data_IF_572561670655
#
_entry.id   IF_572561670655
#
_cell.length_a   1.000
_cell.length_b   1.000
_cell.length_c   1.000
_cell.angle_alpha   90.00
_cell.angle_beta   90.00
_cell.angle_gamma   90.00
#
_symmetry.space_group_name_H-M   'P 1'
#
loop_
_entity.id
_entity.type
_entity.pdbx_description
1 polymer ?
#
# COMPACT_ATOMS: atom_id res chain seq x y z
N UNK A 1 2.29 -14.40 -10.00
CA UNK A 1 3.41 -13.44 -11.05
C UNK A 1 4.29 -13.05 -9.81
N UNK A 2 5.69 -13.22 -10.17
CA UNK A 2 6.77 -12.15 -9.56
C UNK A 2 6.71 -10.76 -9.60
N UNK A 3 7.09 -10.13 -8.50
CA UNK A 3 6.70 -8.93 -8.12
C UNK A 3 7.95 -7.77 -7.08
N UNK A 4 8.07 -7.10 -7.44
CA UNK A 4 9.57 -6.16 -7.00
C UNK A 4 9.18 -5.34 -5.87
N UNK A 5 9.77 -4.71 -5.04
CA UNK A 5 9.98 -3.65 -3.98
C UNK A 5 11.15 -3.06 -4.35
N UNK A 6 11.81 -2.15 -5.01
CA UNK A 6 12.75 -1.40 -4.80
C UNK A 6 12.76 0.67 -4.81
N UNK A 7 13.95 0.39 -3.58
CA UNK A 7 14.01 1.49 -2.80
C UNK A 7 14.30 2.30 -3.96
N UNK A 8 14.63 3.75 -3.08
CA UNK A 8 15.47 5.07 -3.41
C UNK A 8 16.52 4.61 -3.42
N UNK A 9 17.18 3.78 -2.25
CA UNK A 9 18.72 3.67 -2.21
C UNK A 9 19.27 2.41 -3.02
N UNK A 10 18.37 1.83 -3.88
CA UNK A 10 18.92 0.64 -4.56
C UNK A 10 18.65 -0.70 -4.19
N UNK A 11 18.15 -0.53 -2.61
CA UNK A 11 18.08 -2.40 -2.03
C UNK A 11 16.83 -2.69 -3.20
N UNK A 12 16.60 -4.25 -3.28
CA UNK A 12 15.96 -4.55 -3.73
C UNK A 12 14.87 -6.00 -2.80
N UNK A 13 13.80 -6.09 -3.29
CA UNK A 13 13.01 -7.21 -2.08
C UNK A 13 11.93 -7.30 -3.38
N UNK A 14 11.56 -9.30 -3.25
CA UNK A 14 11.44 -9.71 -4.18
C UNK A 14 9.72 -10.11 -3.45
N UNK A 15 9.11 -10.41 -3.97
CA UNK A 15 7.83 -11.09 -3.76
C UNK A 15 6.59 -11.82 -4.85
N UNK A 16 5.39 -11.67 -4.28
CA UNK A 16 4.06 -12.33 -5.28
C UNK A 16 3.25 -10.97 -5.54
N UNK A 17 2.92 -11.09 -6.50
CA UNK A 17 1.76 -10.00 -7.11
C UNK A 17 0.04 -10.12 -6.51
N UNK A 18 -0.92 -9.38 -6.15
CA UNK A 18 -2.07 -9.46 -6.01
C UNK A 18 -2.52 -7.92 -6.33
N UNK A 19 -3.80 -7.89 -6.37
CA UNK A 19 -4.18 -6.66 -7.04
C UNK A 19 -4.43 -6.21 -8.38
N UNK A 20 -4.26 -5.43 -9.09
CA UNK A 20 -4.19 -5.00 -10.45
C UNK A 20 -2.39 -5.21 -10.92
N UNK A 21 -2.46 -4.98 -11.99
CA UNK A 21 -1.13 -5.40 -12.82
C UNK A 21 -0.41 -3.92 -13.04
N UNK A 22 0.59 -3.82 -12.98
CA UNK A 22 1.42 -2.31 -13.09
C UNK A 22 2.44 -2.46 -12.14
N UNK A 23 2.54 -0.80 -11.74
CA UNK A 23 3.51 -0.51 -11.08
C UNK A 23 2.92 0.98 -10.03
N UNK A 24 3.87 0.42 -8.93
CA UNK A 24 3.10 2.15 -8.05
C UNK A 24 4.27 2.92 -6.96
N UNK A 25 4.15 3.78 -6.85
CA UNK A 25 5.16 4.64 -6.19
C UNK A 25 4.61 5.36 -5.26
N UNK A 26 5.74 5.86 -4.11
CA UNK A 26 4.85 6.59 -2.74
C UNK A 26 6.32 6.45 -1.80
N UNK A 27 6.46 7.46 -0.85
CA UNK A 27 7.14 7.11 0.19
C UNK A 27 6.94 6.10 1.14
N UNK A 28 7.80 5.15 1.85
CA UNK A 28 7.14 4.07 2.57
C UNK A 28 7.05 4.59 3.82
N UNK A 29 5.72 3.81 4.37
CA UNK A 29 5.23 4.57 5.53
C UNK A 29 4.86 2.48 5.72
N UNK A 30 4.81 2.35 7.41
CA UNK A 30 4.27 1.03 8.08
C UNK A 30 3.60 1.39 9.07
N UNK A 31 1.98 0.11 9.56
CA UNK A 31 1.49 0.16 10.49
C UNK A 31 1.84 -0.91 11.22
N UNK A 32 1.66 -0.98 12.50
CA UNK A 32 1.87 -2.40 13.30
C UNK A 32 0.74 -2.82 13.68
N UNK A 33 -0.28 -2.01 13.58
CA UNK A 33 -1.77 -2.83 13.94
C UNK A 33 -2.15 -4.25 13.32
N UNK A 34 -2.97 -4.80 14.64
CA UNK A 34 -2.86 -6.70 14.03
C UNK A 34 -4.34 -6.43 13.53
N UNK A 35 -5.02 -5.46 13.75
CA UNK A 35 -6.18 -5.32 13.05
C UNK A 35 -6.91 -3.80 12.60
N UNK A 36 -8.37 -4.02 11.73
CA UNK A 36 -8.49 -2.35 11.23
C UNK A 36 -7.77 -2.09 9.74
N UNK A 37 -7.30 -3.19 9.37
CA UNK A 37 -6.51 -3.26 7.80
C UNK A 37 -7.26 -1.58 6.92
N UNK A 38 -8.50 -1.87 7.00
CA UNK A 38 -9.67 -1.22 5.84
C UNK A 38 -9.31 -0.07 6.50
N UNK A 39 -9.52 0.80 7.68
CA UNK A 39 -9.38 1.47 8.04
C UNK A 39 -8.34 2.31 7.69
N UNK A 40 -7.25 2.02 8.23
CA UNK A 40 -5.83 2.08 7.46
C UNK A 40 -5.61 2.34 6.13
N UNK A 41 -6.00 1.15 5.15
CA UNK A 41 -6.49 1.70 3.73
C UNK A 41 -6.88 3.14 3.31
N UNK A 42 -8.05 3.20 4.38
CA UNK A 42 -8.88 4.38 3.58
C UNK A 42 -8.69 5.46 4.32
N UNK A 43 -7.56 5.45 5.10
CA UNK A 43 -7.51 7.30 5.86
C UNK A 43 -6.36 8.15 5.18
N UNK A 44 -7.28 9.38 5.12
CA UNK A 44 -6.41 10.16 4.63
C UNK A 44 -4.96 10.64 5.21
N UNK A 45 -4.80 10.23 6.04
CA UNK A 45 -3.17 10.13 6.84
C UNK A 45 -2.09 9.88 5.99
N UNK A 46 -2.30 8.65 5.32
CA UNK A 46 -1.39 8.02 4.73
C UNK A 46 -1.91 7.93 2.92
N UNK A 47 -2.35 9.22 2.59
CA UNK A 47 -2.74 9.47 1.53
C UNK A 47 -1.34 9.43 0.31
N UNK A 48 -0.99 8.85 -0.58
CA UNK A 48 -0.08 8.44 -1.76
C UNK A 48 1.23 7.70 -1.26
N UNK A 49 1.00 7.18 -0.39
CA UNK A 49 2.00 6.26 0.50
C UNK A 49 2.33 4.78 0.26
N UNK A 50 3.27 4.23 0.17
CA UNK A 50 3.29 2.91 0.13
C UNK A 50 3.54 2.20 1.48
N UNK A 51 1.92 1.62 1.74
CA UNK A 51 1.57 0.91 3.10
C UNK A 51 2.34 -0.31 3.01
N UNK A 52 3.42 -0.47 4.38
CA UNK A 52 3.83 -1.69 4.83
C UNK A 52 2.82 -2.47 5.97
N UNK A 53 2.58 -3.60 6.08
CA UNK A 53 1.89 -4.06 7.25
C UNK A 53 3.00 -5.13 7.70
N UNK A 54 2.89 -5.15 9.10
CA UNK A 54 4.05 -5.98 9.83
C UNK A 54 3.15 -7.30 10.34
N UNK A 55 2.27 -7.26 10.27
CA UNK A 55 1.38 -8.80 10.93
C UNK A 55 1.48 -9.50 10.12
N UNK A 56 1.33 -10.58 10.64
CA UNK A 56 1.51 -12.01 9.49
C UNK A 56 0.37 -11.95 8.50
N UNK A 57 -0.80 -11.88 8.64
CA UNK A 57 -1.63 -11.94 7.69
C UNK A 57 -2.53 -10.98 7.06
N UNK A 58 -3.32 -10.52 6.41
CA UNK A 58 -4.21 -9.55 5.75
C UNK A 58 -5.00 -10.45 4.76
N UNK A 59 -6.30 -9.80 5.12
CA UNK A 59 -7.34 -10.11 3.97
C UNK A 59 -7.67 -11.48 4.87
N UNK A 60 -7.80 -11.76 5.80
CA UNK A 60 -8.51 -12.91 6.47
C UNK A 60 -9.93 -12.60 6.64
N UNK A 61 -10.31 -11.78 7.45
CA UNK A 61 -11.62 -11.30 7.67
C UNK A 61 -12.54 -10.48 6.24
N UNK A 62 -11.96 -10.08 5.40
CA UNK A 62 -12.61 -9.24 3.90
C UNK A 62 -12.51 -7.84 4.05
N UNK A 63 -13.88 -7.22 3.89
CA UNK A 63 -13.60 -5.80 3.76
C UNK A 63 -15.25 -5.72 4.00
N UNK A 64 -15.81 -4.80 4.72
CA UNK A 64 -17.25 -4.32 5.10
C UNK A 64 -17.11 -2.76 5.20
N UNK A 65 -18.81 -2.63 4.63
CA UNK A 65 -19.37 -1.50 4.35
C UNK A 65 -18.88 0.04 5.57
N UNK A 66 -18.57 -0.26 6.82
CA UNK A 66 -18.69 0.82 7.31
C UNK A 66 -17.90 0.61 8.32
N UNK A 67 -16.31 0.01 7.79
CA UNK A 67 -15.22 -0.22 8.15
C UNK A 67 -13.87 0.90 7.55
N UNK A 68 -14.06 1.89 6.74
CA UNK A 68 -13.54 2.84 6.51
C UNK A 68 -13.48 3.97 6.47
N UNK A 69 -12.44 5.34 6.54
CA UNK A 69 -12.46 6.01 7.10
C UNK A 69 -12.31 7.13 5.81
N UNK A 70 -13.18 6.98 5.01
CA UNK A 70 -13.09 7.60 3.60
C UNK A 70 -13.75 6.88 2.39
N UNK A 71 -14.10 7.21 1.66
CA UNK A 71 -14.89 6.74 0.70
C UNK A 71 -14.06 5.69 -0.34
N UNK A 72 -12.49 6.35 -0.30
CA UNK A 72 -11.99 5.47 -1.64
C UNK A 72 -10.41 5.39 -0.40
N UNK A 73 -9.84 4.40 -1.21
CA UNK A 73 -8.28 3.72 -0.78
C UNK A 73 -7.54 4.57 -0.90
N UNK A 74 -6.64 5.40 0.27
CA UNK A 74 -5.85 6.62 0.02
C UNK A 74 -4.33 6.45 0.29
N UNK A 75 -3.73 4.89 0.46
CA UNK A 75 -2.66 4.34 0.06
C UNK A 75 -2.41 4.54 -1.78
N UNK A 76 -1.38 4.49 -1.97
CA UNK A 76 -1.19 4.05 -3.26
C UNK A 76 -0.77 2.74 -3.51
N UNK A 77 -0.38 1.54 -2.71
CA UNK A 77 -0.12 0.55 -2.83
C UNK A 77 -0.18 -0.10 -1.35
N UNK A 78 0.08 -1.75 -1.49
CA UNK A 78 0.37 -2.58 -0.08
C UNK A 78 1.33 -3.20 -0.32
N UNK A 79 2.36 -3.69 0.90
CA UNK A 79 3.44 -4.37 0.82
C UNK A 79 2.93 -5.41 2.08
N UNK A 80 3.08 -6.50 2.26
CA UNK A 80 2.53 -7.58 2.99
C UNK A 80 3.27 -8.60 2.94
N UNK A 81 3.21 -9.71 4.27
CA UNK A 81 3.76 -10.88 4.75
C UNK A 81 2.97 -11.88 3.42
N UNK A 82 2.20 -12.35 4.12
CA UNK A 82 0.73 -13.00 3.38
C UNK A 82 -0.35 -12.29 3.17
N UNK A 83 -1.06 -12.60 1.82
CA UNK A 83 -2.09 -12.06 1.78
C UNK A 83 -3.38 -12.82 1.26
N UNK A 84 -4.04 -13.01 2.42
CA UNK A 84 -5.71 -14.19 1.85
C UNK A 84 -6.23 -13.06 0.92
N UNK A 85 -6.79 -14.40 0.22
CA UNK A 85 -7.69 -14.68 -0.97
C UNK A 85 -8.91 -14.40 -0.66
N UNK A 86 -9.08 -15.47 0.59
CA UNK A 86 -10.55 -15.68 0.88
C UNK A 86 -10.81 -15.20 2.16
N UNK A 87 -12.08 -15.17 2.94
CA UNK A 87 -12.28 -14.52 4.51
C UNK A 87 -12.54 -15.26 4.55
N UNK A 88 -12.63 -15.43 6.50
CA UNK A 88 -13.92 -15.88 7.18
C UNK A 88 -15.18 -15.44 7.92
N UNK A 89 -14.97 -14.29 8.01
CA UNK A 89 -15.73 -13.35 9.03
C UNK A 89 -17.36 -13.63 8.06
N UNK A 90 -17.97 -14.05 8.72
CA UNK A 90 -19.57 -13.82 8.38
C UNK A 90 -20.19 -12.33 7.51
N UNK A 91 -19.77 -11.30 8.71
CA UNK A 91 -20.30 -10.02 8.22
C UNK A 91 -19.28 -9.44 7.41
N UNK A 92 -18.25 -10.02 6.28
CA UNK A 92 -17.45 -9.70 5.16
C UNK A 92 -18.42 -9.45 3.60
N UNK A 93 -18.15 -8.19 3.33
CA UNK A 93 -18.94 -8.40 1.84
C UNK A 93 -18.42 -8.46 0.97
N UNK A 94 -16.92 -8.63 0.71
CA UNK A 94 -16.02 -8.89 -0.40
C UNK A 94 -14.52 -9.86 0.21
N UNK A 95 -14.03 -10.06 -0.67
CA UNK A 95 -12.53 -10.47 -0.59
C UNK A 95 -11.89 -8.71 -0.56
N UNK A 96 -10.57 -8.60 0.46
CA UNK A 96 -9.95 -7.74 0.00
C UNK A 96 -9.48 -7.97 -1.39
N UNK A 97 -8.70 -9.06 -2.41
CA UNK A 97 -7.84 -8.12 -3.42
C UNK A 97 -8.98 -7.60 -4.44
N UNK A 98 -10.56 -8.05 -4.12
CA UNK A 98 -11.35 -7.21 -5.24
C UNK A 98 -11.69 -6.08 -4.70
N UNK A 99 -11.50 -6.15 -3.57
CA UNK A 99 -11.72 -4.42 -2.99
C UNK A 99 -10.02 -3.54 -3.66
N UNK A 100 -8.83 -4.36 -3.56
CA UNK A 100 -7.52 -3.49 -4.26
C UNK A 100 -7.84 -3.31 -5.68
N UNK A 101 -8.42 -4.47 -6.15
CA UNK A 101 -8.91 -4.39 -7.91
C UNK A 101 -9.52 -2.97 -8.33
N UNK A 102 -11.23 -2.99 -7.59
CA UNK A 102 -12.24 -2.04 -7.67
C UNK A 102 -11.58 -0.57 -7.43
N UNK A 103 -10.61 -0.65 -6.86
CA UNK A 103 -9.55 0.82 -5.98
C UNK A 103 -8.44 1.02 -6.89
N UNK A 104 -8.20 0.19 -8.23
CA UNK A 104 -7.17 0.36 -9.02
C UNK A 104 -5.78 0.25 -8.51
N UNK A 105 -5.23 -0.51 -7.17
CA UNK A 105 -4.74 -0.71 -6.35
C UNK A 105 -3.83 -2.02 -6.77
N UNK A 106 -2.18 -1.74 -6.44
CA UNK A 106 -1.23 -2.54 -6.75
C UNK A 106 -0.59 -3.46 -5.34
N UNK A 107 -0.89 -4.73 -4.99
CA UNK A 107 -0.01 -5.61 -3.71
C UNK A 107 0.78 -6.19 -4.30
N UNK A 108 1.72 -5.83 -3.61
CA UNK A 108 3.04 -7.06 -3.32
C UNK A 108 3.19 -7.94 -2.16
N UNK A 109 3.20 -9.23 -2.32
CA UNK A 109 2.74 -9.79 -1.11
C UNK A 109 4.41 -11.45 -0.85
N UNK A 110 3.83 -11.86 -0.18
CA UNK A 110 5.42 -12.73 0.43
C UNK A 110 6.44 -11.91 0.29
N UNK A 111 6.27 -10.78 0.94
CA UNK A 111 7.54 -9.97 1.53
C UNK A 111 7.97 -10.44 2.84
N UNK A 112 9.58 -10.20 3.14
CA UNK A 112 10.12 -9.83 4.31
C UNK A 112 10.04 -8.49 4.95
N UNK A 113 8.66 -8.69 5.68
CA UNK A 113 8.11 -7.21 5.75
C UNK A 113 9.09 -6.70 6.65
N UNK A 114 9.75 -7.55 7.22
CA UNK A 114 10.36 -7.32 8.98
C UNK A 114 11.85 -6.49 8.20
N UNK A 115 12.24 -7.23 7.36
CA UNK A 115 13.67 -7.09 6.94
C UNK A 115 13.35 -5.37 6.61
N UNK A 116 12.41 -5.12 5.91
CA UNK A 116 12.21 -4.24 4.80
C UNK A 116 11.59 -2.65 5.85
N UNK A 117 10.85 -2.96 7.26
CA UNK A 117 10.88 -1.91 8.40
C UNK A 117 12.18 -1.66 9.00
N UNK A 118 13.27 -2.74 8.79
CA UNK A 118 14.39 -2.56 9.96
C UNK A 118 15.12 -1.32 8.87
N UNK A 119 14.79 -2.01 7.97
CA UNK A 119 15.86 -1.03 6.57
C UNK A 119 15.52 0.66 6.18
N UNK A 120 14.11 0.86 6.57
CA UNK A 120 13.58 2.84 6.59
C UNK A 120 13.77 2.83 8.16
N UNK A 121 13.94 1.58 8.96
CA UNK A 121 13.70 2.68 10.28
C UNK A 121 15.77 2.92 10.47
N UNK A 122 16.23 2.10 9.83
CA UNK A 122 18.19 3.04 10.61
C UNK A 122 18.04 3.50 9.22
N UNK A 123 17.83 3.96 7.73
CA UNK A 123 17.91 4.17 7.06
C UNK A 123 17.45 6.28 6.96
N UNK A 124 15.96 5.99 7.59
CA UNK A 124 14.68 7.05 7.46
C UNK A 124 14.22 6.83 6.37
N UNK A 125 12.93 7.90 6.26
CA UNK A 125 11.92 7.60 5.70
C UNK A 125 12.56 7.66 4.22
N UNK A 126 11.84 7.29 3.08
CA UNK A 126 12.51 7.01 1.57
C UNK A 126 11.68 6.83 0.55
N UNK A 127 11.49 6.76 -0.67
CA UNK A 127 10.32 7.27 -1.77
C UNK A 127 10.76 5.01 -2.01
N UNK A 128 9.75 4.33 -2.61
CA UNK A 128 10.10 3.28 -3.38
C UNK A 128 8.98 2.64 -4.20
N UNK A 129 9.60 1.86 -5.26
CA UNK A 129 8.02 1.37 -5.84
C UNK A 129 7.95 0.26 -5.95
N UNK A 130 6.16 0.23 -6.34
CA UNK A 130 6.04 -1.75 -6.55
C UNK A 130 5.53 -1.97 -7.97
N UNK A 131 6.11 -2.87 -8.28
CA UNK A 131 5.82 -3.45 -9.72
C UNK A 131 5.79 -4.90 -9.80
N UNK A 132 4.70 -5.20 -10.71
CA UNK A 132 4.87 -6.78 -11.37
C UNK A 132 4.18 -6.68 -12.69
N UNK A 133 4.80 -6.09 -13.27
CA UNK A 133 4.70 -5.60 -14.61
C UNK A 133 6.57 -6.10 -14.97
N UNK A 134 6.69 -6.20 -16.84
CA UNK A 134 8.02 -6.56 -16.84
C UNK A 134 8.67 -5.71 -16.82
N UNK A 135 8.71 -4.49 -16.12
CA UNK A 135 10.04 -3.62 -16.31
C UNK A 135 11.23 -4.05 -15.83
N UNK A 136 12.39 -3.41 -16.35
CA UNK A 136 13.54 -3.78 -16.12
C UNK A 136 13.87 -2.62 -14.63
N UNK A 137 14.89 -3.29 -13.89
CA UNK A 137 15.31 -2.45 -12.45
C UNK A 137 15.76 -1.18 -13.12
N UNK A 138 16.50 -0.70 -13.88
CA UNK A 138 17.26 0.19 -14.58
C UNK A 138 15.65 1.27 -15.64
N UNK A 139 14.43 0.54 -15.81
CA UNK A 139 13.57 1.44 -16.33
C UNK A 139 12.71 1.96 -14.34
N UNK A 140 12.53 1.05 -13.57
CA UNK A 140 11.96 1.35 -12.47
C UNK A 140 12.83 2.43 -11.47
N UNK A 141 13.86 2.39 -11.45
CA UNK A 141 14.77 3.18 -11.07
C UNK A 141 14.98 4.43 -11.74
N UNK A 142 14.66 5.04 -13.24
CA UNK A 142 14.33 6.44 -13.20
C UNK A 142 12.76 6.45 -13.11
N UNK A 143 11.87 5.60 -13.12
CA UNK A 143 10.47 6.08 -13.01
C UNK A 143 10.69 6.35 -11.08
N UNK A 144 11.66 6.12 -10.15
CA UNK A 144 11.20 6.09 -8.92
C UNK A 144 11.98 7.68 -8.56
N UNK A 145 13.14 8.05 -9.61
CA UNK A 145 14.07 9.30 -9.71
C UNK A 145 13.10 10.67 -10.06
N UNK A 146 11.74 9.98 -10.74
CA UNK A 146 11.34 11.02 -10.66
C UNK A 146 9.58 11.61 -9.84
N UNK A 147 9.98 10.52 -8.58
CA UNK A 147 9.16 10.67 -7.62
C UNK A 147 9.37 11.76 -6.54
N UNK A 148 8.73 12.88 -6.06
CA UNK A 148 8.76 13.97 -5.56
C UNK A 148 8.92 13.42 -3.91
N UNK A 149 10.15 13.76 -3.45
CA UNK A 149 9.70 13.36 -1.66
C UNK A 149 8.48 14.26 -1.13
N UNK A 150 8.46 13.80 -0.39
CA UNK A 150 7.01 13.75 0.49
C UNK A 150 6.96 15.06 1.06
N UNK A 151 8.16 15.42 1.69
CA UNK A 151 8.33 16.80 2.22
C UNK A 151 8.38 18.27 1.78
N UNK A 152 7.18 18.59 2.07
CA UNK A 152 7.05 20.05 1.48
C UNK A 152 6.01 19.95 0.33
N UNK A 153 4.94 19.03 0.43
CA UNK A 153 4.38 18.53 -0.59
C UNK A 153 2.65 18.98 0.35
N UNK A 154 2.19 19.94 -0.30
CA UNK A 154 0.99 20.03 -0.09
C UNK A 154 0.06 18.94 0.15
N UNK A 155 -0.64 18.51 0.89
CA UNK A 155 -1.46 17.53 -0.14
C UNK A 155 -3.15 17.46 0.90
N UNK A 156 -2.71 18.68 1.69
CA UNK A 156 -4.71 18.57 2.13
C UNK A 156 -5.75 19.22 1.64
N UNK A 157 -5.12 19.66 0.30
CA UNK A 157 -6.42 19.56 -0.34
C UNK A 157 -6.88 19.27 -1.27
N UNK A 158 -5.85 17.29 -1.15
CA UNK A 158 -5.96 16.46 -2.13
C UNK A 158 -7.02 15.44 -1.27
N UNK A 159 -7.00 15.50 0.43
CA UNK A 159 -8.23 14.94 1.00
C UNK A 159 -9.05 15.66 1.69
N UNK A 160 -9.20 16.85 1.65
CA UNK A 160 -10.20 17.98 2.48
C UNK A 160 -11.50 17.14 1.45
N UNK A 161 -12.72 17.70 2.18
CA UNK A 161 -14.05 17.67 1.70
C UNK A 161 -14.35 18.82 0.84
N UNK A 162 -14.78 18.53 -0.20
CA UNK A 162 -14.90 19.45 -1.60
C UNK A 162 -16.58 20.20 -1.61
N UNK A 163 -17.09 19.50 -0.59
CA UNK A 163 -18.42 19.98 -0.59
C UNK A 163 -18.49 20.23 1.42
N UNK A 164 -19.61 21.25 1.41
CA UNK A 164 -19.56 21.90 2.83
C UNK A 164 -20.78 20.36 3.17
N UNK A 165 -20.51 20.06 4.93
CA UNK A 165 -21.62 19.21 4.85
C UNK A 165 -21.67 19.92 6.59
N UNK A 166 -23.09 19.34 7.01
CA UNK A 166 -23.52 19.81 8.67
C UNK A 166 -23.59 18.32 9.09
N UNK A 167 -23.17 18.20 10.24
CA UNK A 167 -23.27 17.34 11.41
C UNK A 167 -24.78 17.32 12.19
#
# INVERSE_FOLDING_TARGET
KNSLLLLEDGTVFEGKSAGISGFSTGELCFNTGMSGYQEVFTDPSYFGQLMITTNAHIGNYGVHKNESESENMKISGLICKNFNFGFSRKAGFDELNNYFISQNKIVITDVDTRAVVRHIRSKGAMNAIISNSEHTLDDLSRFLSDVPSMNGLELSSKVTTCESYTY
#
